data_IF_113211221621
#
_entry.id   IF_113211221621
#
_cell.length_a   1.000
_cell.length_b   1.000
_cell.length_c   1.000
_cell.angle_alpha   90.00
_cell.angle_beta   90.00
_cell.angle_gamma   90.00
#
_symmetry.space_group_name_H-M   'P 1'
#
loop_
_entity.id
_entity.type
_entity.pdbx_description
1 polymer ?
#
# COMPACT_ATOMS: atom_id res chain seq x y z
N UNK A 1 -13.53 -0.10 2.95
CA UNK A 1 -11.99 -0.34 2.75
C UNK A 1 -11.73 1.16 2.31
N UNK A 2 -11.04 1.55 2.93
CA UNK A 2 -9.98 2.82 2.41
C UNK A 2 -9.74 3.22 1.04
N UNK A 3 -9.52 4.41 0.40
CA UNK A 3 -9.28 4.33 -1.34
C UNK A 3 -8.09 5.62 -1.11
N UNK A 4 -7.17 5.37 -1.43
CA UNK A 4 -5.93 6.16 -1.74
C UNK A 4 -5.55 6.26 -3.22
N UNK A 5 -5.52 7.71 -3.36
CA UNK A 5 -4.12 8.27 -4.70
C UNK A 5 -3.28 8.88 -4.62
N UNK A 6 -2.64 9.24 -5.54
CA UNK A 6 -1.37 10.31 -5.71
C UNK A 6 -0.60 10.57 -6.54
N UNK A 7 -0.17 11.35 -6.45
CA UNK A 7 1.33 11.54 -7.53
C UNK A 7 2.13 12.33 -7.26
N UNK A 8 3.45 11.69 -8.00
CA UNK A 8 4.82 12.50 -7.96
C UNK A 8 5.31 13.13 -9.14
N UNK A 9 6.00 14.28 -9.49
CA UNK A 9 6.49 14.65 -10.27
C UNK A 9 8.04 14.53 -10.16
N UNK A 10 8.96 14.48 -11.07
CA UNK A 10 10.33 14.76 -11.17
C UNK A 10 10.42 16.45 -11.23
N UNK A 11 9.59 17.04 -11.67
CA UNK A 11 9.87 18.51 -11.65
C UNK A 11 8.35 19.36 -11.26
N UNK A 12 7.47 19.71 -11.28
CA UNK A 12 6.58 20.51 -11.09
C UNK A 12 5.24 19.52 -11.12
N UNK A 13 4.57 19.99 -9.93
CA UNK A 13 2.96 19.56 -9.98
C UNK A 13 2.44 20.34 -11.16
N UNK A 14 1.54 20.43 -11.50
CA UNK A 14 0.61 20.79 -12.46
C UNK A 14 -0.24 21.93 -11.48
N UNK A 15 -0.70 22.98 -11.94
CA UNK A 15 -1.55 24.14 -11.18
C UNK A 15 -2.95 23.50 -10.83
N UNK A 16 -3.52 23.82 -9.27
CA UNK A 16 -4.59 23.13 -9.14
C UNK A 16 -4.30 21.64 -9.02
N UNK A 17 -3.33 21.37 -8.68
CA UNK A 17 -2.91 19.51 -8.21
C UNK A 17 -4.06 19.62 -6.58
N UNK A 18 -4.35 20.29 -6.00
CA UNK A 18 -5.20 20.20 -4.89
C UNK A 18 -6.57 19.78 -5.19
N UNK A 19 -7.09 20.38 -6.33
CA UNK A 19 -8.21 20.56 -7.22
C UNK A 19 -8.40 18.98 -7.92
N UNK A 20 -7.28 18.61 -8.53
CA UNK A 20 -6.93 17.59 -9.04
C UNK A 20 -7.35 16.25 -8.14
N UNK A 21 -6.31 16.42 -7.15
CA UNK A 21 -6.25 14.95 -6.24
C UNK A 21 -7.85 14.63 -5.38
N UNK A 22 -8.22 16.26 -5.15
CA UNK A 22 -9.84 16.22 -4.99
C UNK A 22 -10.80 15.51 -5.39
N UNK A 23 -10.79 15.52 -6.38
CA UNK A 23 -11.57 14.51 -7.96
C UNK A 23 -11.05 13.24 -7.83
N UNK A 24 -9.78 13.03 -7.96
CA UNK A 24 -9.68 11.49 -7.75
C UNK A 24 -9.98 11.24 -6.72
N UNK A 25 -10.01 11.51 -5.47
CA UNK A 25 -10.36 11.48 -4.06
C UNK A 25 -12.36 11.30 -4.51
N UNK A 26 -12.89 11.83 -4.91
CA UNK A 26 -14.25 11.67 -5.45
C UNK A 26 -14.70 10.97 -6.20
N UNK A 27 -13.62 10.30 -7.04
CA UNK A 27 -14.32 9.20 -8.13
C UNK A 27 -13.78 7.92 -7.31
N UNK A 28 -13.54 7.96 -6.09
CA UNK A 28 -12.97 6.41 -4.79
C UNK A 28 -13.82 6.88 -3.70
N UNK A 29 -14.56 7.84 -3.77
CA UNK A 29 -15.81 8.03 -2.19
C UNK A 29 -16.67 7.12 -2.11
N UNK A 30 -16.57 5.92 -2.72
CA UNK A 30 -17.54 4.56 -2.33
C UNK A 30 -16.91 3.61 -1.26
N UNK A 31 -15.67 3.75 -1.45
CA UNK A 31 -14.38 3.37 -0.65
C UNK A 31 -14.20 3.83 0.59
N UNK A 32 -14.76 5.13 1.18
CA UNK A 32 -14.03 5.59 2.08
C UNK A 32 -15.25 6.72 1.91
N UNK A 33 -16.49 6.58 2.85
CA UNK A 33 -17.22 7.83 2.80
C UNK A 33 -16.72 8.60 4.79
N UNK A 34 -16.10 8.19 5.09
CA UNK A 34 -16.61 8.84 6.40
C UNK A 34 -15.45 10.42 6.43
N UNK A 35 -14.42 10.20 5.92
CA UNK A 35 -13.58 11.01 5.95
C UNK A 35 -12.84 11.15 4.67
N UNK A 36 -12.00 12.25 4.18
CA UNK A 36 -11.03 13.03 3.04
C UNK A 36 -9.96 13.86 3.67
N UNK A 37 -8.95 13.41 3.62
CA UNK A 37 -7.59 14.08 3.61
C UNK A 37 -7.09 14.17 1.72
N UNK A 38 -6.82 15.51 2.10
CA UNK A 38 -5.63 16.13 1.02
C UNK A 38 -4.20 16.52 1.69
N UNK A 39 -3.31 16.09 1.04
CA UNK A 39 -2.37 16.56 1.53
C UNK A 39 -0.91 17.25 -0.02
N UNK A 40 -0.73 18.12 -0.01
CA UNK A 40 0.42 17.88 -0.93
C UNK A 40 1.86 19.02 -0.52
N UNK A 41 2.85 18.70 -0.89
CA UNK A 41 4.35 19.29 -0.83
C UNK A 41 4.70 19.56 -1.72
N UNK A 42 4.48 20.77 -2.15
CA UNK A 42 5.23 21.43 -3.74
C UNK A 42 6.53 21.20 -3.86
N UNK A 43 7.12 21.79 -2.50
CA UNK A 43 8.72 21.97 -2.96
C UNK A 43 9.27 20.02 -3.30
N UNK A 44 8.61 19.29 -2.71
CA UNK A 44 8.93 18.20 -3.14
C UNK A 44 8.23 17.05 -4.43
N UNK A 45 7.57 18.33 -5.22
CA UNK A 45 6.50 18.20 -6.07
C UNK A 45 5.23 16.46 -6.21
N UNK A 46 5.13 16.26 -4.87
CA UNK A 46 3.96 15.43 -4.37
C UNK A 46 3.02 15.59 -3.98
N UNK A 47 1.46 14.75 -4.05
CA UNK A 47 0.49 14.77 -3.73
C UNK A 47 -0.50 13.64 -3.42
N UNK A 48 -0.78 13.27 -1.87
CA UNK A 48 -1.69 12.76 -1.41
C UNK A 48 -3.29 12.85 -1.28
N UNK A 49 -4.33 12.05 -1.97
CA UNK A 49 -5.80 11.91 -1.44
C UNK A 49 -5.79 10.84 -0.50
N UNK A 50 -7.09 11.02 0.32
CA UNK A 50 -7.12 9.55 1.39
C UNK A 50 -8.71 9.88 1.25
N UNK A 51 -9.11 8.10 0.86
CA UNK A 51 -10.58 8.25 1.90
C UNK A 51 -10.52 7.10 2.53
N UNK A 52 -11.22 7.67 3.59
CA UNK A 52 -11.41 7.23 5.51
C UNK A 52 -12.53 6.01 5.31
N UNK A 53 -12.38 4.99 5.36
CA UNK A 53 -13.72 4.15 6.62
C UNK A 53 -13.19 3.68 7.58
N UNK A 54 -13.29 4.69 8.74
CA UNK A 54 -13.28 4.38 9.93
C UNK A 54 -13.45 3.23 10.56
N UNK A 55 -12.33 2.16 10.46
CA UNK A 55 -13.18 0.34 11.80
C UNK A 55 -12.30 1.14 13.21
N UNK A 56 -11.46 0.74 12.83
CA UNK A 56 -10.47 0.14 14.17
C UNK A 56 -10.44 1.84 14.94
N UNK A 57 -10.02 2.86 14.57
CA UNK A 57 -9.69 4.17 15.10
C UNK A 57 -11.54 5.54 14.68
N UNK A 58 -11.89 5.44 15.47
CA UNK A 58 -13.10 6.05 15.34
C UNK A 58 -12.76 7.92 15.73
N UNK A 59 -11.53 8.11 15.74
CA UNK A 59 -11.38 9.49 16.42
C UNK A 59 -10.43 10.41 15.27
N UNK A 60 -10.49 11.68 15.30
CA UNK A 60 -9.36 12.09 14.36
C UNK A 60 -7.96 11.74 13.93
N UNK A 61 -7.71 11.29 15.74
CA UNK A 61 -6.12 10.18 15.17
C UNK A 61 -6.24 9.42 14.08
N UNK A 62 -7.05 8.93 13.62
CA UNK A 62 -6.70 7.81 12.56
C UNK A 62 -6.91 8.98 11.07
N UNK A 63 -6.81 10.14 11.13
CA UNK A 63 -7.28 10.87 9.55
C UNK A 63 -6.02 10.45 8.58
N UNK A 64 -6.09 10.45 7.64
CA UNK A 64 -4.72 10.82 6.74
C UNK A 64 -4.70 11.82 5.60
N UNK A 65 -4.32 12.16 5.21
CA UNK A 65 -2.47 11.73 5.22
C UNK A 65 -2.17 11.56 6.52
N UNK A 66 -1.09 10.55 7.05
CA UNK A 66 -0.58 11.07 8.43
C UNK A 66 0.80 11.04 8.49
N UNK A 67 1.08 12.04 9.06
CA UNK A 67 2.51 12.36 9.49
C UNK A 67 3.25 11.74 10.55
N UNK A 68 4.63 11.00 10.42
CA UNK A 68 4.84 10.66 11.16
C UNK A 68 5.36 11.19 12.51
N UNK A 69 6.12 10.84 13.94
CA UNK A 69 6.18 11.54 15.03
C UNK A 69 6.93 12.53 15.20
N UNK A 70 8.37 12.86 14.32
CA UNK A 70 9.61 13.06 13.82
C UNK A 70 8.98 13.93 12.45
N UNK A 71 7.68 13.93 11.68
CA UNK A 71 7.86 14.31 10.75
C UNK A 71 8.61 13.91 9.63
N UNK A 72 9.47 12.74 9.28
CA UNK A 72 9.88 12.08 8.41
C UNK A 72 9.19 12.18 7.15
N UNK A 73 8.40 10.97 7.61
CA UNK A 73 6.86 10.27 6.57
C UNK A 73 5.94 10.71 6.65
N UNK A 74 5.28 10.70 5.22
CA UNK A 74 3.81 10.76 5.17
C UNK A 74 3.53 9.56 4.32
N UNK A 75 1.83 9.30 5.17
CA UNK A 75 1.73 7.68 4.67
C UNK A 75 0.20 8.29 3.99
N UNK A 76 -0.50 7.50 3.97
CA UNK A 76 -1.94 7.34 3.30
C UNK A 76 -1.77 5.49 2.93
N UNK A 77 -2.37 5.26 3.64
CA UNK A 77 -2.44 3.21 3.84
C UNK A 77 -4.12 2.84 3.33
N UNK A 78 -4.39 1.98 2.81
CA UNK A 78 -5.52 1.22 2.81
C UNK A 78 -5.59 -0.01 2.89
N UNK A 79 -5.40 -0.43 4.13
CA UNK A 79 -6.12 -1.94 5.10
C UNK A 79 -6.18 -2.19 6.01
N UNK A 80 -5.35 -2.99 6.68
CA UNK A 80 -5.60 -3.40 8.20
C UNK A 80 -4.47 -4.14 8.47
N UNK A 81 -3.61 -3.77 9.68
CA UNK A 81 -2.89 -4.61 9.94
C UNK A 81 -2.51 -5.13 11.25
N UNK A 82 -3.05 -6.86 11.10
CA UNK A 82 -3.62 -7.46 12.32
C UNK A 82 -2.79 -7.46 13.91
N UNK A 83 -1.40 -7.43 13.38
CA UNK A 83 -0.57 -8.07 14.17
C UNK A 83 -0.31 -6.30 14.78
N UNK A 84 -0.59 -4.69 14.64
CA UNK A 84 0.00 -3.93 15.03
C UNK A 84 0.24 -3.67 16.72
N UNK A 85 -0.39 -4.38 17.51
CA UNK A 85 -0.50 -4.45 18.50
C UNK A 85 0.86 -5.01 19.14
N UNK A 86 0.92 -6.15 18.63
CA UNK A 86 2.58 -7.03 18.67
C UNK A 86 3.59 -6.09 18.59
N UNK A 87 3.02 -5.14 16.98
CA UNK A 87 4.54 -3.83 16.32
C UNK A 87 4.64 -2.90 17.99
N UNK A 88 3.93 -2.64 18.17
CA UNK A 88 3.32 -1.58 19.34
C UNK A 88 4.18 -1.31 20.13
N UNK A 89 4.05 -2.93 21.02
CA UNK A 89 4.86 -3.85 22.26
C UNK A 89 6.50 -3.74 22.20
N UNK A 90 6.52 -4.63 20.66
CA UNK A 90 8.26 -4.27 20.36
C UNK A 90 8.85 -3.25 19.89
N UNK A 91 8.30 -1.85 19.49
CA UNK A 91 8.50 -0.74 19.73
C UNK A 91 9.02 0.16 21.04
N UNK A 92 7.44 0.02 22.00
CA UNK A 92 7.47 0.18 23.23
C UNK A 92 8.90 -0.63 24.20
N UNK A 93 9.23 -1.80 23.74
CA UNK A 93 10.47 -2.67 24.62
C UNK A 93 11.64 -2.04 24.05
N UNK A 94 11.47 -1.87 23.17
CA UNK A 94 12.78 -0.96 22.51
C UNK A 94 13.00 0.17 22.20
N UNK A 95 12.81 1.14 23.40
CA UNK A 95 12.64 2.17 23.64
C UNK A 95 12.15 3.21 22.85
N UNK A 96 11.71 3.16 20.93
CA UNK A 96 11.96 3.60 20.39
C UNK A 96 9.90 4.18 19.61
N UNK A 97 9.41 3.28 21.01
CA UNK A 97 7.61 3.94 20.57
C UNK A 97 7.38 5.30 20.67
N UNK A 98 6.69 6.31 19.26
CA UNK A 98 6.40 7.23 20.30
C UNK A 98 5.60 7.38 20.85
N UNK A 99 5.15 8.54 21.45
CA UNK A 99 3.56 9.35 22.37
C UNK A 99 2.69 9.14 21.72
N UNK A 100 1.82 7.68 21.61
CA UNK A 100 1.13 7.30 20.92
C UNK A 100 -0.29 8.29 20.78
N UNK A 101 -0.92 9.22 19.68
CA UNK A 101 -1.73 10.13 19.45
C UNK A 101 -3.35 9.27 19.78
N UNK A 102 -3.23 7.99 19.29
CA UNK A 102 -4.76 7.08 18.96
C UNK A 102 -4.22 5.87 18.87
N UNK A 103 -5.21 4.92 18.61
CA UNK A 103 -5.38 3.63 18.61
C UNK A 103 -5.31 2.94 16.98
N UNK A 104 -4.94 3.53 15.77
CA UNK A 104 -4.97 3.25 14.68
C UNK A 104 -3.79 2.73 14.19
N UNK A 105 -3.75 1.47 13.56
CA UNK A 105 -2.64 0.44 12.84
C UNK A 105 -2.15 1.52 12.66
N UNK A 106 -2.12 2.51 11.35
CA UNK A 106 -1.72 3.58 10.39
C UNK A 106 -0.02 3.89 11.20
N UNK A 107 -0.73 4.55 12.34
CA UNK A 107 0.26 5.02 13.19
C UNK A 107 1.57 4.06 13.91
N UNK A 108 0.88 2.79 14.48
CA UNK A 108 1.93 2.31 14.54
C UNK A 108 2.77 0.99 13.51
N UNK A 109 2.47 1.26 12.23
CA UNK A 109 3.34 1.73 11.27
C UNK A 109 3.81 2.76 10.83
N UNK A 110 3.71 3.72 11.00
CA UNK A 110 4.63 4.60 10.59
C UNK A 110 6.03 4.80 11.95
N UNK A 111 5.98 4.40 12.91
CA UNK A 111 6.71 4.47 13.98
C UNK A 111 7.68 3.03 13.29
N UNK A 112 7.45 1.88 12.97
CA UNK A 112 8.00 0.79 12.35
C UNK A 112 8.72 1.33 11.75
N UNK A 113 8.28 1.87 10.67
CA UNK A 113 9.10 2.42 9.51
C UNK A 113 10.22 3.31 9.59
N UNK A 114 9.84 4.18 11.01
CA UNK A 114 10.87 4.96 11.62
C UNK A 114 12.13 3.97 12.58
N UNK A 115 11.45 2.93 12.84
CA UNK A 115 12.35 2.26 13.75
C UNK A 115 13.55 1.47 13.19
N UNK A 116 12.74 0.50 12.04
CA UNK A 116 13.46 -0.63 11.28
C UNK A 116 13.36 -0.59 9.62
N UNK A 117 13.05 0.81 9.19
CA UNK A 117 13.23 1.14 7.59
C UNK A 117 12.06 0.26 7.30
N UNK A 118 11.75 0.24 5.44
CA UNK A 118 10.64 -0.07 4.91
C UNK A 118 10.92 -1.39 4.59
N UNK A 119 11.87 -2.44 4.41
CA UNK A 119 12.25 -4.11 4.27
C UNK A 119 11.47 -4.40 5.76
N UNK A 120 12.16 -4.39 6.56
CA UNK A 120 12.27 -4.93 7.64
C UNK A 120 10.65 -4.98 8.23
N UNK A 121 10.01 -3.67 8.31
CA UNK A 121 9.01 -3.49 8.04
C UNK A 121 7.49 -4.09 7.64
N UNK A 122 7.98 -4.37 6.28
CA UNK A 122 6.84 -5.46 5.81
C UNK A 122 7.30 -6.55 5.63
N UNK A 123 8.35 -7.10 6.34
CA UNK A 123 8.65 -8.16 6.69
C UNK A 123 8.41 -8.84 7.74
N UNK A 124 7.67 -7.99 9.14
CA UNK A 124 7.29 -7.79 10.15
C UNK A 124 5.76 -7.63 10.07
N UNK A 125 5.28 -7.52 9.35
CA UNK A 125 4.05 -6.81 9.21
C UNK A 125 3.04 -8.55 9.17
N UNK A 126 1.87 -8.51 9.18
CA UNK A 126 0.96 -9.14 9.21
C UNK A 126 -0.53 -8.31 8.57
N UNK A 127 -0.63 -8.98 7.76
CA UNK A 127 -2.55 -8.18 7.08
C UNK A 127 -2.33 -7.37 5.86
N UNK A 128 -3.18 -7.02 5.63
CA UNK A 128 -3.77 -6.53 4.38
C UNK A 128 -3.96 -4.98 3.89
N UNK A 129 -3.27 -4.85 3.01
CA UNK A 129 -2.97 -2.95 2.18
C UNK A 129 -2.29 -2.96 1.65
N UNK A 130 -2.33 -1.80 0.87
CA UNK A 130 -1.81 -0.96 -0.03
C UNK A 130 -1.18 0.45 0.85
N UNK A 131 -0.16 0.77 0.49
CA UNK A 131 1.05 1.91 0.77
C UNK A 131 1.26 2.74 0.08
N UNK A 132 0.88 3.69 0.17
CA UNK A 132 1.59 5.15 -0.14
C UNK A 132 2.55 6.07 0.81
N UNK A 133 4.23 5.95 1.15
CA UNK A 133 4.94 6.24 2.59
C UNK A 133 5.88 7.14 1.45
N UNK A 134 5.73 8.55 1.67
CA UNK A 134 6.44 9.57 1.58
C UNK A 134 7.78 9.35 2.55
N UNK A 135 8.89 9.62 1.86
CA UNK A 135 10.38 10.24 2.95
C UNK A 135 10.32 11.04 2.57
N UNK A 136 10.32 12.47 3.60
CA UNK A 136 10.39 13.84 3.47
C UNK A 136 12.30 13.46 3.21
N UNK A 137 12.91 13.16 4.03
CA UNK A 137 14.40 13.14 4.21
C UNK A 137 14.90 12.56 2.72
N UNK A 138 14.71 11.36 2.74
CA UNK A 138 15.31 10.92 1.82
C UNK A 138 14.98 11.29 -0.02
N UNK A 139 13.63 11.74 0.09
CA UNK A 139 12.89 12.16 -1.14
C UNK A 139 12.50 11.00 -1.92
N UNK A 140 11.91 9.81 -1.63
CA UNK A 140 11.50 8.62 -1.43
C UNK A 140 9.82 8.07 -1.59
N UNK A 141 9.47 8.35 -3.12
CA UNK A 141 8.04 7.66 -2.85
C UNK A 141 7.91 5.81 -3.07
N UNK A 142 7.51 5.61 -1.80
CA UNK A 142 7.58 3.82 -1.70
C UNK A 142 6.09 3.57 -1.59
N UNK A 143 5.87 2.48 -2.96
CA UNK A 143 4.31 1.91 -2.63
C UNK A 143 4.52 0.54 -2.20
N UNK A 144 4.12 0.04 -1.99
CA UNK A 144 4.11 -1.32 -1.38
C UNK A 144 2.83 -2.14 -0.78
N UNK A 145 2.41 -3.28 -1.29
CA UNK A 145 1.41 -3.95 -1.69
C UNK A 145 1.34 -4.99 -0.94
N UNK A 146 0.47 -5.97 -0.05
CA UNK A 146 0.09 -7.04 0.72
C UNK A 146 0.94 -8.50 0.21
N UNK A 147 1.09 -9.13 0.84
CA UNK A 147 1.75 -10.67 0.36
C UNK A 147 1.02 -11.35 -0.52
N UNK A 148 -0.80 -11.64 -0.49
CA UNK A 148 -1.40 -12.09 -1.24
C UNK A 148 -1.91 -10.82 -2.47
N UNK A 149 -2.24 -9.90 -2.37
CA UNK A 149 -2.31 -8.11 -2.82
C UNK A 149 -3.82 -8.33 -3.21
N UNK A 150 -4.08 -8.69 -1.68
CA UNK A 150 -5.84 -8.02 -1.61
C UNK A 150 -6.06 -6.93 -1.23
N UNK A 151 -5.33 -5.92 -1.33
CA UNK A 151 -5.65 -4.51 -1.30
C UNK A 151 -4.90 -4.49 -2.81
N UNK A 152 -5.75 -3.35 -3.69
CA UNK A 152 -5.38 -3.30 -5.18
C UNK A 152 -4.77 -2.01 -5.02
N UNK A 153 -3.37 -1.99 -5.75
CA UNK A 153 -2.71 -0.23 -5.88
C UNK A 153 -2.56 -0.37 -7.71
N UNK A 154 -2.66 0.21 -7.97
CA UNK A 154 -2.62 0.71 -9.87
C UNK A 154 -1.32 1.73 -9.54
N UNK A 155 -0.37 1.94 -10.44
CA UNK A 155 0.72 2.85 -10.87
C UNK A 155 0.96 3.37 -12.12
N UNK A 156 1.32 4.24 -12.88
CA UNK A 156 1.81 4.47 -14.29
C UNK A 156 1.87 6.19 -14.35
N UNK A 157 2.67 6.51 -15.39
CA UNK A 157 3.89 7.21 -16.02
C UNK A 157 2.53 7.82 -17.29
N UNK A 158 2.20 9.31 -16.80
CA UNK A 158 1.68 9.88 -17.32
C UNK A 158 1.10 11.23 -17.51
N UNK A 159 1.91 12.49 -18.84
CA UNK A 159 1.07 13.30 -18.10
C UNK A 159 2.50 13.95 -17.44
N UNK A 160 3.98 13.19 -17.56
CA UNK A 160 4.85 13.98 -17.02
C UNK A 160 5.10 13.73 -15.50
N UNK A 161 3.61 13.02 -15.01
CA UNK A 161 3.80 12.35 -13.53
C UNK A 161 3.85 10.73 -13.37
N UNK A 162 4.33 10.41 -12.34
CA UNK A 162 3.66 9.75 -11.87
C UNK A 162 2.53 9.34 -10.74
N UNK A 163 1.71 8.30 -11.47
CA UNK A 163 0.16 8.36 -10.63
C UNK A 163 -0.28 7.38 -10.41
N UNK A 164 -0.74 7.20 -9.04
CA UNK A 164 -1.03 5.33 -8.50
C UNK A 164 -2.04 6.20 -7.79
N UNK A 165 -3.35 4.42 -7.13
CA UNK A 165 -3.87 4.61 -6.32
C UNK A 165 -4.81 3.18 -6.19
N UNK A 166 -5.51 2.80 -5.73
CA UNK A 166 -6.31 2.02 -5.34
C UNK A 166 -7.33 1.68 -6.58
N UNK A 167 -7.58 2.61 -7.22
CA UNK A 167 -9.05 2.34 -8.61
C UNK A 167 -8.45 3.06 -9.54
N UNK A 168 -8.56 2.62 -10.79
CA UNK A 168 -8.34 2.89 -12.41
C UNK A 168 -9.03 4.10 -12.51
N UNK A 169 -10.18 4.31 -12.18
CA UNK A 169 -10.92 5.78 -12.37
C UNK A 169 -10.62 7.25 -11.48
N UNK A 170 -9.80 6.72 -10.17
CA UNK A 170 -8.76 7.60 -9.65
C UNK A 170 -8.21 8.00 -10.67
N UNK A 171 -7.01 7.58 -11.03
CA UNK A 171 -5.73 7.47 -12.08
C UNK A 171 -6.34 8.66 -13.19
N UNK A 172 -7.86 8.27 -13.82
CA UNK A 172 -8.41 8.93 -14.58
C UNK A 172 -8.52 10.21 -14.58
N UNK A 173 -8.45 10.38 -13.31
CA UNK A 173 -8.62 12.07 -13.10
C UNK A 173 -7.40 13.15 -13.10
N UNK A 174 -6.28 12.35 -13.45
CA UNK A 174 -4.72 12.90 -13.25
C UNK A 174 -4.40 13.04 -14.79
N UNK A 175 -4.52 14.33 -15.07
CA UNK A 175 -3.83 15.10 -16.47
C UNK A 175 -3.12 14.30 -17.09
N UNK A 176 -3.16 14.04 -18.31
CA UNK A 176 -2.43 13.28 -19.75
C UNK A 176 -2.98 11.82 -19.35
N UNK A 177 -3.62 11.73 -18.42
CA UNK A 177 -4.37 9.85 -18.62
C UNK A 177 -5.19 9.96 -20.15
N UNK A 178 -4.31 8.91 -20.98
CA UNK A 178 -5.44 8.59 -22.19
C UNK A 178 -6.04 7.39 -22.24
N UNK A 179 -6.29 6.63 -21.16
CA UNK A 179 -7.24 5.58 -21.53
C UNK A 179 -7.24 4.57 -22.35
N UNK A 180 -6.03 4.90 -23.56
CA UNK A 180 -5.57 3.79 -24.16
C UNK A 180 -6.08 1.89 -23.88
N UNK A 181 -7.06 1.38 -24.35
CA UNK A 181 -7.28 -0.03 -23.82
C UNK A 181 -5.99 -0.99 -24.54
N UNK A 182 -5.34 -1.62 -23.69
CA UNK A 182 -4.19 -2.82 -23.79
C UNK A 182 -5.41 -4.22 -24.16
N UNK A 183 -4.86 -4.06 -25.79
CA UNK A 183 -5.91 -5.04 -26.05
C UNK A 183 -4.94 -6.53 -26.24
N UNK A 184 -3.77 -6.69 -25.74
CA UNK A 184 -2.84 -7.90 -25.64
C UNK A 184 -3.59 -8.32 -23.86
N UNK A 185 -4.17 -7.90 -22.92
CA UNK A 185 -4.54 -7.98 -21.81
C UNK A 185 -5.72 -8.83 -21.90
N UNK A 186 -6.68 -8.27 -23.07
CA UNK A 186 -8.41 -9.39 -23.14
C UNK A 186 -8.19 -10.39 -23.22
N UNK A 187 -7.62 -10.99 -23.83
CA UNK A 187 -7.28 -12.56 -23.36
C UNK A 187 -6.93 -13.01 -22.22
N UNK A 188 -5.93 -12.64 -21.23
CA UNK A 188 -6.06 -13.04 -19.90
C UNK A 188 -7.34 -12.56 -19.43
N UNK A 189 -8.30 -11.01 -19.53
CA UNK A 189 -9.33 -10.90 -18.89
C UNK A 189 -10.41 -12.41 -19.17
N UNK A 190 -10.65 -12.90 -20.62
CA UNK A 190 -11.45 -13.47 -20.97
C UNK A 190 -11.02 -15.06 -20.28
N UNK A 191 -9.83 -15.02 -19.81
CA UNK A 191 -9.34 -16.53 -19.41
C UNK A 191 -9.91 -16.73 -18.16
N UNK A 192 -9.15 -15.14 -17.32
CA UNK A 192 -9.01 -15.36 -15.65
C UNK A 192 -10.40 -14.34 -15.23
N UNK A 193 -11.58 -13.90 -15.60
CA UNK A 193 -12.66 -12.92 -15.43
C UNK A 193 -12.11 -11.63 -14.51
N UNK A 194 -10.29 -11.57 -15.03
CA UNK A 194 -9.79 -10.15 -14.44
C UNK A 194 -8.29 -10.04 -15.44
N UNK A 195 -8.30 -8.72 -15.29
CA UNK A 195 -6.56 -8.72 -15.11
C UNK A 195 -5.80 -8.82 -14.33
N UNK A 196 -4.63 -9.87 -14.43
CA UNK A 196 -3.88 -9.91 -12.98
C UNK A 196 -2.76 -9.65 -13.46
N UNK A 197 -1.92 -9.21 -11.99
CA UNK A 197 -1.01 -8.42 -11.97
C UNK A 197 0.07 -8.75 -12.69
N UNK A 198 1.13 -8.18 -13.57
CA UNK A 198 1.02 -6.90 -13.28
C UNK A 198 0.59 -6.10 -14.01
N UNK A 199 -0.52 -6.44 -14.70
CA UNK A 199 -0.83 -5.80 -16.00
C UNK A 199 -2.48 -5.16 -15.35
N UNK A 200 -2.69 -4.28 -16.28
CA UNK A 200 -3.99 -3.25 -16.07
C UNK A 200 -4.73 -3.21 -17.40
N UNK A 201 -5.72 -3.07 -17.73
CA UNK A 201 -6.58 -3.07 -18.94
C UNK A 201 -5.80 -2.10 -19.49
N UNK A 202 -5.49 -0.99 -19.35
CA UNK A 202 -4.93 0.14 -19.55
C UNK A 202 -3.27 0.38 -20.23
N UNK A 203 -2.76 0.81 -21.67
CA UNK A 203 -2.03 0.74 -21.53
C UNK A 203 -0.93 1.42 -20.40
N UNK A 204 0.50 1.69 -20.38
CA UNK A 204 1.08 2.76 -18.78
C UNK A 204 0.94 2.32 -17.86
N UNK A 205 -0.70 1.65 -17.44
CA UNK A 205 -0.60 1.94 -16.25
C UNK A 205 -0.43 -0.19 -15.54
N UNK A 206 0.11 -0.20 -14.66
CA UNK A 206 0.60 -1.81 -13.72
C UNK A 206 -0.29 -1.46 -12.88
N UNK A 207 -0.33 -2.71 -12.21
CA UNK A 207 -0.42 -3.39 -10.71
C UNK A 207 0.89 -3.34 -10.06
N UNK A 208 0.38 -3.38 -9.07
CA UNK A 208 1.99 -3.45 -8.28
C UNK A 208 1.72 -4.86 -7.81
N UNK A 209 2.43 -6.07 -7.82
CA UNK A 209 2.46 -7.51 -7.21
C UNK A 209 2.49 -7.81 -6.42
N UNK A 210 2.00 -8.76 -5.73
CA UNK A 210 1.99 -9.41 -4.56
C UNK A 210 3.00 -9.37 -3.51
N UNK A 211 3.16 -8.75 -2.53
CA UNK A 211 4.30 -9.56 -1.72
C UNK A 211 5.43 -8.39 -2.11
N UNK A 212 5.59 -7.45 -2.86
CA UNK A 212 6.63 -6.43 -3.35
C UNK A 212 6.15 -4.93 -2.70
N UNK A 213 7.69 -4.27 -2.94
CA UNK A 213 7.04 -2.92 -2.96
C UNK A 213 7.86 -2.34 -3.55
N UNK A 214 8.04 -0.92 -4.35
CA UNK A 214 8.98 -0.28 -5.43
C UNK A 214 9.25 1.27 -4.61
N UNK A 215 10.21 1.46 -5.16
CA UNK A 215 10.82 3.15 -4.79
C UNK A 215 10.77 4.05 -5.74
N UNK A 216 10.02 4.98 -6.07
CA UNK A 216 10.75 6.36 -6.62
C UNK A 216 11.27 7.55 -5.54
N UNK A 217 11.96 7.93 -7.00
CA UNK A 217 12.96 9.23 -6.58
C UNK A 217 12.97 10.49 -7.62
N UNK A 218 13.19 11.48 -7.62
CA UNK A 218 13.00 12.03 -8.98
C UNK A 218 13.77 11.85 -9.96
N UNK A 219 15.47 11.45 -9.57
CA UNK A 219 15.94 10.73 -10.75
C UNK A 219 15.46 9.40 -11.50
N UNK A 220 14.72 8.48 -11.03
CA UNK A 220 14.13 7.53 -11.39
C UNK A 220 13.05 8.03 -12.29
N UNK A 221 12.19 8.35 -12.32
CA UNK A 221 11.18 9.56 -12.90
C UNK A 221 11.69 10.11 -14.20
N UNK A 222 12.90 11.09 -13.95
CA UNK A 222 13.60 11.80 -15.03
C UNK A 222 13.84 10.65 -16.05
N UNK A 223 14.95 9.63 -15.40
CA UNK A 223 15.05 8.21 -16.67
C UNK A 223 14.00 8.15 -17.49
N UNK A 224 12.51 8.34 -17.20
CA UNK A 224 11.33 7.07 -17.42
C UNK A 224 11.66 5.45 -16.98
N UNK A 225 12.70 5.30 -16.49
CA UNK A 225 12.60 3.81 -16.32
C UNK A 225 11.57 3.34 -15.55
N UNK A 226 11.33 2.36 -15.82
CA UNK A 226 10.34 1.65 -15.04
C UNK A 226 10.60 0.74 -14.12
N UNK A 227 10.96 1.12 -12.51
CA UNK A 227 11.64 0.47 -11.40
C UNK A 227 11.28 -0.83 -11.41
N UNK A 228 12.20 -1.56 -10.73
CA UNK A 228 12.18 -3.36 -10.49
C UNK A 228 11.64 -3.62 -9.00
N UNK A 229 10.53 -3.81 -9.00
CA UNK A 229 9.62 -4.24 -7.56
C UNK A 229 10.49 -5.06 -6.41
N UNK A 230 11.15 -4.77 -5.30
CA UNK A 230 11.48 -5.50 -4.49
C UNK A 230 10.62 -6.49 -3.89
N UNK A 231 11.12 -7.82 -3.40
CA UNK A 231 10.32 -8.61 -3.45
C UNK A 231 10.46 -9.14 -1.47
N UNK A 232 9.70 -8.66 -1.09
CA UNK A 232 9.60 -8.75 0.63
C UNK A 232 9.05 -10.08 1.14
N UNK A 233 8.23 -11.02 0.13
CA UNK A 233 7.68 -12.08 0.34
C UNK A 233 7.22 -12.28 -0.74
N UNK A 234 6.88 -13.73 -1.06
CA UNK A 234 7.08 -14.82 -2.26
C UNK A 234 5.75 -15.97 -2.12
N UNK A 235 4.75 -16.07 -2.28
CA UNK A 235 3.74 -17.12 -2.11
C UNK A 235 4.57 -18.90 -2.80
N UNK A 236 5.36 -18.47 -3.58
CA UNK A 236 5.62 -19.29 -4.63
C UNK A 236 6.86 -20.03 -3.57
N UNK A 237 8.00 -18.80 -2.77
CA UNK A 237 8.95 -19.33 -1.94
C UNK A 237 8.62 -20.11 -0.87
N UNK A 238 7.25 -19.41 -0.06
CA UNK A 238 6.95 -20.08 1.26
C UNK A 238 6.13 -21.44 0.84
N UNK A 239 5.80 -21.83 -0.44
CA UNK A 239 5.33 -23.11 -0.86
C UNK A 239 6.59 -24.22 -0.93
N UNK A 240 7.64 -23.76 -1.79
CA UNK A 240 8.64 -24.49 -1.98
C UNK A 240 9.45 -24.96 -0.73
N UNK A 241 9.53 -23.75 0.52
CA UNK A 241 9.89 -24.20 1.55
C UNK A 241 9.01 -24.77 2.38
N UNK A 242 7.83 -24.89 2.76
CA UNK A 242 6.73 -25.42 2.87
C UNK A 242 7.03 -27.58 2.58
N UNK A 243 6.98 -27.56 1.34
CA UNK A 243 7.17 -28.23 0.91
C UNK A 243 8.82 -29.39 1.05
N UNK A 244 9.94 -28.76 1.04
CA UNK A 244 11.33 -29.28 1.34
C UNK A 244 10.79 -29.11 3.10
N UNK A 245 10.47 -28.50 3.96
CA UNK A 245 10.31 -29.10 5.01
C UNK A 245 9.10 -29.13 5.43
N UNK A 246 8.64 -30.30 5.18
CA UNK A 246 7.15 -30.86 5.55
C UNK A 246 6.69 -31.22 6.98
N UNK A 247 5.43 -30.67 7.48
CA UNK A 247 5.53 -31.05 8.91
C UNK A 247 5.51 -32.90 8.77
N UNK A 248 6.17 -33.58 9.63
CA UNK A 248 5.78 -34.95 10.03
C UNK A 248 4.81 -35.03 11.13
N UNK A 249 3.13 -35.52 10.93
CA UNK A 249 2.68 -36.23 11.73
C UNK A 249 2.76 -37.32 12.40
N UNK A 250 2.50 -37.56 13.72
CA UNK A 250 2.21 -39.16 13.77
C UNK A 250 1.17 -39.51 13.87
N UNK A 251 0.14 -38.82 13.67
CA UNK A 251 -1.15 -39.15 13.95
C UNK A 251 -2.29 -38.51 13.21
N UNK A 252 -3.24 -38.78 12.91
CA UNK A 252 -4.63 -37.52 11.96
C UNK A 252 -4.57 -36.99 12.94
N UNK A 253 -5.04 -37.12 14.15
CA UNK A 253 -5.28 -36.26 15.35
C UNK A 253 -4.26 -34.79 15.48
N UNK A 254 -3.31 -35.06 15.13
CA UNK A 254 -2.09 -34.13 15.37
C UNK A 254 -2.11 -33.21 14.56
N UNK A 255 -2.70 -33.96 13.28
CA UNK A 255 -2.81 -33.07 11.57
C UNK A 255 -3.43 -31.97 12.06
N UNK A 256 -4.90 -32.49 12.32
CA UNK A 256 -6.21 -32.21 12.33
C UNK A 256 -5.99 -30.84 13.76
N UNK A 257 -5.17 -31.36 14.75
CA UNK A 257 -5.03 -29.75 15.72
C UNK A 257 -4.43 -29.18 15.32
N UNK A 258 -3.00 -29.09 14.73
CA UNK A 258 -2.32 -27.96 14.08
C UNK A 258 -2.81 -27.45 13.00
N UNK A 259 -3.84 -28.05 11.82
CA UNK A 259 -4.20 -26.95 11.01
C UNK A 259 -5.55 -26.57 11.97
N UNK A 260 -6.05 -26.96 13.00
CA UNK A 260 -7.44 -25.87 13.35
C UNK A 260 -6.78 -24.78 14.18
N UNK A 261 -5.56 -25.04 15.02
CA UNK A 261 -4.33 -23.87 15.57
C UNK A 261 -4.23 -22.90 14.70
N UNK A 262 -3.83 -23.19 13.47
CA UNK A 262 -3.20 -22.12 12.25
C UNK A 262 -4.73 -21.52 11.79
N UNK A 263 -5.57 -22.01 11.37
CA UNK A 263 -7.13 -21.66 11.07
C UNK A 263 -7.20 -20.72 12.18
N UNK A 264 -7.49 -21.02 13.10
CA UNK A 264 -7.97 -20.32 14.63
C UNK A 264 -6.88 -18.77 14.74
N UNK A 265 -6.02 -18.99 14.81
CA UNK A 265 -4.57 -18.13 14.75
C UNK A 265 -5.29 -17.03 13.51
N UNK A 266 -5.29 -17.19 12.10
CA UNK A 266 -5.54 -16.61 11.11
C UNK A 266 -6.90 -16.05 10.97
N UNK A 267 -8.23 -16.66 11.61
CA UNK A 267 -9.36 -16.05 11.92
C UNK A 267 -9.69 -14.88 13.07
N UNK A 268 -8.83 -15.13 14.11
CA UNK A 268 -8.91 -14.36 14.81
C UNK A 268 -7.60 -13.11 14.95
N UNK A 269 -6.70 -13.26 14.26
CA UNK A 269 -6.23 -12.13 13.80
C UNK A 269 -7.08 -10.80 12.89
N UNK A 270 -8.07 -11.36 12.43
CA UNK A 270 -8.79 -10.59 11.76
C UNK A 270 -9.94 -9.86 12.33
N UNK A 271 -10.02 -10.41 13.27
CA UNK A 271 -11.39 -9.68 14.13
C UNK A 271 -11.22 -8.93 14.76
#
# INVERSE_FOLDING_TARGET
MCGIAGVLSASFLPNGIEEILKQAGSAIAHRGPDDVGVWVDKDASIGFVHRRLSIIDLSPAGHQPMISATGRFVIIFNGEIYNHLDLREELEKSGRAPNWRGHADTESLLAAFECWGVEATLKKTVGMFAIALWDRQDRKLILARDRMGEKPLYYGFFGGLLAFGSELKALRKIPGFKGEINRDVLGLLMRHNYVPAPYSIYHDIAKLPPGTWLEFTPEILNRKEKPVPFVYWSAKEAALTGVADSYQFTSDTEAVNALEKTLKQSVSGQM
#
